data_IF_426969331277
#
_entry.id   IF_426969331277
#
_cell.length_a   1.000
_cell.length_b   1.000
_cell.length_c   1.000
_cell.angle_alpha   90.00
_cell.angle_beta   90.00
_cell.angle_gamma   90.00
#
_symmetry.space_group_name_H-M   'P 1'
#
loop_
_entity.id
_entity.type
_entity.pdbx_description
1 polymer ?
#
# COMPACT_ATOMS: atom_id res chain seq x y z
N UNK A 1 5.63 -4.31 17.30
CA UNK A 1 4.02 -4.08 16.75
C UNK A 1 3.40 -5.52 16.56
N UNK A 2 1.83 -5.63 17.11
CA UNK A 2 1.54 -6.24 16.86
C UNK A 2 0.41 -6.50 15.58
N UNK A 3 1.25 -7.06 14.87
CA UNK A 3 0.41 -7.22 12.95
C UNK A 3 -0.77 -7.68 13.05
N UNK A 4 -1.42 -8.88 13.94
CA UNK A 4 -2.52 -9.51 13.82
C UNK A 4 -3.76 -8.62 14.15
N UNK A 5 -3.66 -7.56 15.01
CA UNK A 5 -4.94 -6.70 15.67
C UNK A 5 -4.58 -5.60 15.14
N UNK A 6 -3.46 -4.90 13.86
CA UNK A 6 -3.89 -4.04 12.98
C UNK A 6 -4.43 -4.74 11.65
N UNK A 7 -4.30 -5.70 11.44
CA UNK A 7 -5.13 -6.21 10.48
C UNK A 7 -6.69 -6.64 10.73
N UNK A 8 -6.98 -6.81 11.54
CA UNK A 8 -8.31 -7.42 12.47
C UNK A 8 -8.84 -6.06 12.62
N UNK A 9 -8.07 -4.90 13.46
CA UNK A 9 -8.67 -3.66 13.17
C UNK A 9 -9.21 -2.59 12.09
N UNK A 10 -8.37 -2.99 11.20
CA UNK A 10 -8.70 -2.41 9.59
C UNK A 10 -9.92 -3.46 8.49
N UNK A 11 -10.13 -4.56 9.50
CA UNK A 11 -11.20 -5.47 8.55
C UNK A 11 -12.22 -4.84 9.37
N UNK A 12 -12.60 -5.01 10.75
CA UNK A 12 -13.82 -4.20 11.23
C UNK A 12 -14.09 -3.13 11.05
N UNK A 13 -13.33 -1.84 10.85
CA UNK A 13 -13.64 -0.58 10.32
C UNK A 13 -13.62 -0.48 9.11
N UNK A 14 -13.48 -1.29 8.14
CA UNK A 14 -13.97 -1.17 6.62
C UNK A 14 -15.34 -2.15 6.68
N UNK A 15 -15.48 -3.10 7.40
CA UNK A 15 -17.20 -3.94 7.61
C UNK A 15 -18.14 -2.07 8.29
N UNK A 16 -17.70 -1.79 9.08
CA UNK A 16 -18.78 -0.83 9.87
C UNK A 16 -18.66 0.55 8.84
N UNK A 17 -17.53 1.04 7.88
CA UNK A 17 -18.06 1.74 6.84
C UNK A 17 -18.78 1.37 5.70
N UNK A 18 -18.87 -0.25 5.49
CA UNK A 18 -19.48 -0.53 4.35
C UNK A 18 -21.21 -0.56 4.87
N UNK A 19 -21.13 -1.26 6.27
CA UNK A 19 -22.22 -1.27 7.28
C UNK A 19 -23.36 0.17 7.07
N UNK A 20 -22.01 1.21 7.44
CA UNK A 20 -22.84 2.63 7.17
C UNK A 20 -23.27 3.27 6.05
N UNK A 21 -23.16 2.67 4.81
CA UNK A 21 -23.45 2.67 3.14
C UNK A 21 -22.24 3.94 2.39
N UNK A 22 -21.12 3.65 3.07
CA UNK A 22 -19.91 4.31 2.14
C UNK A 22 -19.55 4.35 0.80
N UNK A 23 -19.72 4.83 0.59
CA UNK A 23 -19.22 4.76 -1.24
C UNK A 23 -17.83 5.28 -1.30
N UNK A 24 -17.11 5.86 -0.85
CA UNK A 24 -15.94 6.60 -0.81
C UNK A 24 -15.49 7.25 0.47
N UNK A 25 -14.31 6.97 0.50
CA UNK A 25 -13.39 7.39 1.57
C UNK A 25 -11.91 7.71 0.93
N UNK A 26 -11.74 9.23 1.76
CA UNK A 26 -10.17 9.81 1.81
C UNK A 26 -9.32 9.24 3.13
N UNK A 27 -8.07 9.18 2.48
CA UNK A 27 -7.27 8.88 3.74
C UNK A 27 -6.19 9.44 3.61
N UNK A 28 -5.42 9.82 5.19
CA UNK A 28 -4.13 10.85 4.29
C UNK A 28 -3.21 9.66 4.49
N UNK A 29 -2.22 10.30 3.99
CA UNK A 29 -0.41 9.95 3.43
C UNK A 29 0.45 11.18 4.09
N UNK A 30 0.82 10.70 5.14
CA UNK A 30 1.62 11.58 6.36
C UNK A 30 3.25 10.42 5.59
N UNK A 31 4.42 11.96 4.92
CA UNK A 31 5.30 11.46 5.07
C UNK A 31 6.14 10.83 6.58
N UNK A 32 7.18 10.37 6.92
CA UNK A 32 7.77 9.79 7.92
C UNK A 32 8.27 11.83 8.79
N UNK A 33 8.64 12.69 7.96
CA UNK A 33 8.96 14.23 8.74
C UNK A 33 7.95 14.49 8.89
N UNK A 34 7.12 14.80 7.99
CA UNK A 34 5.90 15.37 8.01
C UNK A 34 4.89 14.67 9.46
N UNK A 35 5.06 13.23 9.78
CA UNK A 35 4.37 12.58 11.17
C UNK A 35 4.87 12.93 12.30
N UNK A 36 6.26 12.95 12.32
CA UNK A 36 7.10 13.33 13.26
C UNK A 36 7.04 14.54 14.11
N UNK A 37 7.01 15.74 12.75
CA UNK A 37 6.77 17.04 12.78
C UNK A 37 5.25 17.04 13.52
N UNK A 38 4.28 16.76 12.90
CA UNK A 38 3.02 16.57 13.31
C UNK A 38 2.58 16.34 14.68
N UNK A 39 2.87 14.87 15.18
CA UNK A 39 2.84 14.50 16.17
C UNK A 39 4.25 14.90 17.32
N UNK A 40 5.42 15.83 17.29
CA UNK A 40 6.00 15.86 18.09
C UNK A 40 7.36 15.00 18.58
N UNK A 41 7.24 14.39 17.50
CA UNK A 41 8.23 12.87 17.98
C UNK A 41 9.72 13.62 17.67
N UNK A 42 10.93 12.98 18.43
CA UNK A 42 12.31 12.81 18.07
C UNK A 42 12.41 11.74 16.26
N UNK A 43 13.18 11.58 15.88
CA UNK A 43 13.69 10.63 14.85
C UNK A 43 14.54 9.69 15.62
N UNK A 44 13.66 8.53 16.25
CA UNK A 44 14.58 7.29 16.50
C UNK A 44 13.76 6.34 16.50
N UNK A 45 14.23 5.14 16.55
CA UNK A 45 13.79 3.77 16.02
C UNK A 45 11.91 3.86 16.52
N UNK A 46 11.86 4.40 17.72
CA UNK A 46 10.14 4.04 18.14
C UNK A 46 9.03 4.73 17.41
N UNK A 47 9.86 6.17 17.28
CA UNK A 47 9.04 7.12 16.37
C UNK A 47 8.87 6.08 14.85
N UNK A 48 9.73 5.73 14.18
CA UNK A 48 9.87 5.09 12.92
C UNK A 48 9.14 3.15 13.27
N UNK A 49 9.12 2.38 13.96
CA UNK A 49 7.95 2.09 13.90
C UNK A 49 6.82 2.27 14.70
N UNK A 50 6.46 3.49 14.89
CA UNK A 50 5.25 3.84 15.13
C UNK A 50 4.41 4.42 13.75
N UNK A 51 5.17 5.09 13.00
CA UNK A 51 4.83 5.56 11.65
C UNK A 51 4.43 4.56 10.79
N UNK A 52 5.64 3.09 10.71
CA UNK A 52 5.24 2.35 10.04
C UNK A 52 4.26 1.80 10.18
N UNK A 53 3.80 1.49 11.54
CA UNK A 53 2.49 1.00 12.28
C UNK A 53 1.30 1.79 11.66
N UNK A 54 1.07 3.06 11.13
CA UNK A 54 0.22 3.52 10.75
C UNK A 54 -0.01 3.38 9.13
N UNK A 55 1.30 3.44 8.53
CA UNK A 55 1.10 3.12 7.08
C UNK A 55 0.70 1.68 7.06
N UNK A 56 1.10 0.63 7.55
CA UNK A 56 0.47 -0.55 7.75
C UNK A 56 -0.71 -0.60 8.29
N UNK A 57 -1.42 0.17 8.81
CA UNK A 57 -2.87 0.33 9.42
C UNK A 57 -3.58 1.20 8.27
N UNK A 58 -2.99 1.93 7.58
CA UNK A 58 -3.97 2.40 6.38
C UNK A 58 -4.12 1.49 5.12
N UNK A 59 -2.55 0.96 4.43
CA UNK A 59 -1.95 0.08 3.70
C UNK A 59 -3.63 -0.90 4.16
N UNK A 60 -3.59 -1.72 5.15
CA UNK A 60 -4.86 -2.47 5.18
C UNK A 60 -6.11 -2.40 5.33
N UNK A 61 -6.34 -0.92 5.53
CA UNK A 61 -7.99 -0.59 5.84
C UNK A 61 -7.95 0.08 4.25
N UNK A 62 -7.61 0.69 3.76
CA UNK A 62 -7.40 0.72 2.20
C UNK A 62 -8.12 -0.48 1.28
N UNK A 63 -7.12 -1.91 1.59
CA UNK A 63 -7.23 -3.20 1.01
C UNK A 63 -8.92 -3.60 0.94
N UNK A 64 -9.25 -3.73 2.33
CA UNK A 64 -10.25 -3.92 2.93
C UNK A 64 -11.14 -2.91 2.40
N UNK A 65 -11.47 -1.76 2.62
CA UNK A 65 -13.09 -0.95 1.96
C UNK A 65 -12.69 -1.31 0.31
N UNK A 66 -11.79 -0.98 -0.46
CA UNK A 66 -11.44 -1.88 -1.95
C UNK A 66 -12.34 -2.57 -2.19
N UNK A 67 -11.94 -3.76 -1.50
CA UNK A 67 -12.82 -5.40 -1.89
C UNK A 67 -14.35 -5.36 -1.33
N UNK A 68 -14.65 -4.35 -0.78
CA UNK A 68 -16.27 -4.50 -0.51
C UNK A 68 -16.54 -3.20 -1.88
N UNK A 69 -16.10 -2.56 -2.35
CA UNK A 69 -16.64 -1.85 -3.45
C UNK A 69 -16.39 -0.15 -2.89
N UNK A 70 -15.37 -0.18 -1.78
CA UNK A 70 -15.78 1.19 -1.40
C UNK A 70 -14.57 2.14 -2.17
N UNK A 71 -14.70 3.19 -2.93
CA UNK A 71 -13.89 3.94 -3.66
C UNK A 71 -12.89 4.32 -2.58
N UNK A 72 -11.24 4.54 -2.36
CA UNK A 72 -10.20 4.88 -1.94
C UNK A 72 -9.48 6.00 -2.69
N UNK A 73 -9.34 7.11 -1.71
CA UNK A 73 -9.08 8.02 -2.57
C UNK A 73 -7.25 8.83 -0.99
N UNK A 74 -6.27 8.44 -1.43
CA UNK A 74 -5.17 9.10 -0.70
C UNK A 74 -4.61 10.37 -0.90
N UNK A 75 -4.83 10.55 0.54
CA UNK A 75 -4.34 12.50 0.54
C UNK A 75 -3.10 12.60 1.09
N UNK A 76 -2.01 13.13 0.01
CA UNK A 76 -0.90 13.90 1.12
C UNK A 76 -1.37 15.21 2.15
N UNK A 77 -0.50 14.61 2.78
CA UNK A 77 -0.84 15.73 4.00
C UNK A 77 0.79 15.98 4.60
N UNK A 78 0.71 17.87 4.58
CA UNK A 78 1.85 18.25 5.07
C UNK A 78 1.67 18.56 6.61
N UNK A 79 2.66 18.37 7.35
CA UNK A 79 2.35 19.08 9.24
C UNK A 79 1.64 20.75 8.98
N UNK A 80 2.76 21.02 8.60
CA UNK A 80 2.40 22.88 8.61
C UNK A 80 0.99 23.03 7.81
N UNK A 81 0.34 23.16 6.68
CA UNK A 81 -1.03 22.95 6.51
C UNK A 81 -2.11 22.54 6.95
N UNK A 82 -1.95 21.10 7.87
CA UNK A 82 -2.61 20.24 8.87
C UNK A 82 -3.48 21.06 10.02
N UNK A 83 -1.53 21.96 10.51
CA UNK A 83 -1.86 22.71 11.74
C UNK A 83 -2.04 23.94 11.62
N UNK A 84 -1.78 24.81 10.14
CA UNK A 84 -2.61 25.93 10.16
C UNK A 84 -4.55 25.51 9.83
N UNK A 85 -4.43 24.79 9.23
CA UNK A 85 -6.23 24.66 9.55
C UNK A 85 -6.76 24.15 10.05
N UNK A 86 -6.35 23.37 11.04
CA UNK A 86 -6.58 23.19 12.27
C UNK A 86 -7.13 24.00 13.01
N UNK A 87 -6.36 25.10 13.17
CA UNK A 87 -6.29 25.96 13.92
C UNK A 87 -7.35 27.08 13.32
N UNK A 88 -7.43 27.59 12.06
CA UNK A 88 -8.45 28.43 11.34
C UNK A 88 -9.83 27.58 11.73
N UNK A 89 -10.57 26.27 12.33
CA UNK A 89 -11.15 25.42 12.39
C UNK A 89 -11.39 24.91 13.26
N UNK A 90 -10.70 25.68 14.85
CA UNK A 90 -10.97 25.13 16.06
C UNK A 90 -10.76 23.89 16.17
N UNK A 91 -10.18 23.42 15.81
CA UNK A 91 -10.00 21.50 16.02
C UNK A 91 -8.62 21.70 16.91
N UNK A 92 -9.07 20.98 17.93
CA UNK A 92 -8.06 20.39 19.40
C UNK A 92 -6.79 19.66 18.76
N UNK A 93 -5.76 19.71 18.77
CA UNK A 93 -4.43 19.01 18.74
C UNK A 93 -3.62 18.40 19.43
N UNK A 94 -4.06 18.20 20.85
CA UNK A 94 -3.33 17.80 21.97
C UNK A 94 -3.26 16.53 22.24
N UNK A 95 -4.22 15.90 21.81
CA UNK A 95 -4.12 14.21 21.74
C UNK A 95 -3.63 13.36 20.90
N UNK A 96 -4.13 12.10 20.36
CA UNK A 96 -3.24 11.54 19.90
C UNK A 96 -4.77 11.38 18.61
N UNK A 97 -5.78 10.86 19.78
CA UNK A 97 -7.40 10.77 18.82
C UNK A 97 -7.35 12.04 18.23
N UNK A 98 -7.23 13.70 19.26
CA UNK A 98 -7.29 14.25 18.49
C UNK A 98 -6.75 14.93 16.86
N UNK A 99 -5.65 14.47 16.90
CA UNK A 99 -4.77 14.53 15.49
C UNK A 99 -5.43 13.60 14.48
N UNK A 100 -5.63 12.35 15.28
CA UNK A 100 -6.25 11.71 13.89
C UNK A 100 -7.66 12.20 13.82
N UNK A 101 -8.71 12.88 14.33
CA UNK A 101 -9.62 13.01 13.90
C UNK A 101 -9.51 14.72 12.67
N UNK A 102 -8.79 15.51 13.27
CA UNK A 102 -7.64 16.64 12.27
C UNK A 102 -7.64 16.49 11.05
N UNK A 103 -6.42 15.01 10.73
CA UNK A 103 -6.49 14.28 10.20
C UNK A 103 -7.54 13.50 8.66
N UNK A 104 -8.47 13.08 9.67
CA UNK A 104 -9.76 12.65 9.32
C UNK A 104 -10.65 14.09 8.76
N UNK A 105 -10.69 14.92 9.42
CA UNK A 105 -11.12 16.17 8.76
C UNK A 105 -10.68 16.96 7.58
N UNK A 106 -9.37 16.80 7.49
CA UNK A 106 -8.70 17.82 6.77
C UNK A 106 -8.56 16.91 5.41
N UNK A 107 -8.69 15.82 5.36
CA UNK A 107 -8.42 15.14 4.17
C UNK A 107 -9.59 15.16 3.19
N UNK A 108 -10.82 15.37 4.24
CA UNK A 108 -12.51 15.56 3.47
C UNK A 108 -12.09 16.90 2.65
N UNK A 109 -11.23 17.94 2.75
CA UNK A 109 -11.47 19.03 1.95
C UNK A 109 -11.90 18.93 0.37
N UNK A 110 -12.65 19.75 -0.18
CA UNK A 110 -12.58 19.33 -1.45
C UNK A 110 -11.81 19.44 -2.40
N UNK A 111 -10.96 20.83 -2.59
CA UNK A 111 -10.36 21.20 -3.19
C UNK A 111 -8.54 20.30 -3.12
N UNK A 112 -8.58 19.40 -1.79
CA UNK A 112 -7.24 18.42 -1.92
C UNK A 112 -7.21 17.33 -2.86
N UNK A 113 -5.89 17.46 -3.74
CA UNK A 113 -5.92 16.47 -4.45
C UNK A 113 -5.69 15.10 -4.11
N UNK A 114 -5.92 13.80 -4.76
CA UNK A 114 -5.33 13.11 -4.62
C UNK A 114 -4.16 12.59 -4.83
N UNK A 115 -3.23 11.69 -4.19
CA UNK A 115 -2.19 11.59 -4.39
C UNK A 115 -1.81 11.03 -5.37
N UNK A 116 -0.67 11.62 -6.12
CA UNK A 116 0.05 11.50 -7.74
C UNK A 116 1.38 10.72 -7.50
N UNK A 117 1.36 9.41 -7.47
CA UNK A 117 2.60 8.61 -7.33
C UNK A 117 2.55 7.63 -8.60
N UNK A 118 4.34 7.76 -9.14
CA UNK A 118 4.56 6.77 -9.99
C UNK A 118 4.62 5.52 -10.13
N UNK A 119 4.89 5.05 -9.19
CA UNK A 119 5.29 3.59 -8.94
C UNK A 119 4.51 2.90 -9.38
N UNK A 120 3.29 2.97 -10.13
CA UNK A 120 2.55 1.88 -10.58
C UNK A 120 2.05 2.32 -11.86
N UNK A 121 2.87 1.90 -13.36
CA UNK A 121 2.40 2.58 -14.65
C UNK A 121 1.62 1.32 -15.12
N UNK A 122 0.30 2.06 -15.00
CA UNK A 122 -0.76 1.23 -15.47
C UNK A 122 -0.91 1.02 -17.18
N UNK A 123 -0.76 -0.10 -18.11
CA UNK A 123 -0.82 -0.82 -19.13
C UNK A 123 -1.61 0.58 -19.94
N UNK A 124 -1.34 0.86 -20.75
CA UNK A 124 -1.40 1.94 -21.90
C UNK A 124 -1.54 0.67 -23.18
N UNK A 125 -2.43 1.02 -23.91
CA UNK A 125 -3.07 0.33 -25.16
C UNK A 125 -1.91 0.03 -25.77
N UNK A 126 -1.10 0.79 -26.05
CA UNK A 126 -0.18 0.47 -26.87
C UNK A 126 1.27 -0.67 -26.30
N UNK A 127 1.59 -0.31 -25.10
CA UNK A 127 2.06 -1.34 -24.49
C UNK A 127 1.65 -2.79 -24.67
N UNK A 128 0.48 -2.87 -24.21
CA UNK A 128 -0.20 -4.51 -24.83
C UNK A 128 -0.16 -4.74 -26.05
N UNK A 129 -0.05 -4.00 -26.94
CA UNK A 129 0.43 -4.29 -28.43
C UNK A 129 1.41 -4.46 -28.63
N UNK A 130 2.65 -4.20 -27.92
CA UNK A 130 3.83 -4.04 -28.60
C UNK A 130 4.76 -4.96 -28.47
N UNK A 131 4.62 -6.30 -28.09
CA UNK A 131 5.66 -7.74 -28.36
C UNK A 131 6.28 -7.41 -27.32
N UNK A 132 6.14 -6.27 -25.99
CA UNK A 132 7.24 -6.66 -25.22
C UNK A 132 7.06 -8.35 -24.66
N UNK A 133 8.16 -8.14 -24.12
CA UNK A 133 8.64 -9.99 -23.43
C UNK A 133 8.26 -8.78 -21.69
N UNK A 134 7.06 -10.34 -21.50
CA UNK A 134 6.59 -9.78 -19.96
C UNK A 134 7.03 -11.26 -19.04
N UNK A 135 7.51 -10.33 -18.08
CA UNK A 135 8.26 -11.58 -16.81
C UNK A 135 7.42 -10.98 -15.57
N UNK A 136 6.70 -11.95 -14.43
CA UNK A 136 6.79 -12.02 -12.96
C UNK A 136 7.78 -12.47 -12.34
N UNK A 137 7.48 -11.51 -10.79
CA UNK A 137 8.01 -11.38 -9.59
C UNK A 137 7.36 -11.86 -8.70
N UNK A 138 7.23 -13.11 -7.84
CA UNK A 138 6.55 -13.25 -6.97
C UNK A 138 7.46 -13.15 -5.77
N UNK A 139 6.66 -12.29 -4.58
CA UNK A 139 7.99 -11.90 -3.33
C UNK A 139 6.60 -12.05 -1.79
N UNK A 140 6.71 -12.29 -1.60
CA UNK A 140 6.11 -12.65 0.02
C UNK A 140 6.35 -11.63 0.96
N UNK A 141 5.75 -10.65 1.67
CA UNK A 141 5.76 -10.15 2.60
C UNK A 141 5.22 -10.29 4.08
N UNK A 142 6.17 -10.02 4.58
CA UNK A 142 5.65 -9.60 6.00
C UNK A 142 6.61 -9.85 7.24
N UNK A 143 6.02 -8.65 8.46
CA UNK A 143 7.51 -8.37 9.70
C UNK A 143 8.40 -9.25 9.78
N UNK A 144 8.05 -10.63 9.83
CA UNK A 144 9.07 -11.39 10.12
C UNK A 144 9.34 -12.75 9.58
N UNK A 145 10.41 -13.39 9.13
CA UNK A 145 10.03 -14.64 8.21
C UNK A 145 8.84 -15.74 8.45
N UNK A 146 8.58 -15.64 9.65
CA UNK A 146 7.57 -16.78 10.20
C UNK A 146 6.32 -16.23 10.48
N UNK A 147 6.08 -15.05 9.51
CA UNK A 147 4.63 -14.34 9.45
C UNK A 147 4.61 -13.52 8.41
N UNK A 148 4.38 -14.48 7.54
CA UNK A 148 4.09 -14.11 5.88
C UNK A 148 2.69 -13.21 6.04
N UNK A 149 2.51 -12.32 5.31
CA UNK A 149 1.14 -11.33 5.34
C UNK A 149 1.04 -11.20 3.94
N UNK A 150 1.29 -11.26 3.20
CA UNK A 150 0.83 -10.99 1.51
C UNK A 150 2.07 -11.07 0.39
N UNK A 151 1.11 -12.20 -0.21
CA UNK A 151 1.79 -12.94 -1.54
C UNK A 151 1.53 -11.84 -2.84
N UNK A 152 2.57 -11.12 -3.54
CA UNK A 152 2.71 -9.99 -4.41
C UNK A 152 3.08 -10.46 -5.59
N UNK A 153 2.42 -10.45 -6.26
CA UNK A 153 2.30 -10.84 -7.97
C UNK A 153 3.02 -9.52 -8.60
N UNK A 154 3.92 -9.26 -9.40
CA UNK A 154 4.19 -8.05 -10.38
C UNK A 154 4.36 -8.77 -11.65
N UNK A 155 3.85 -8.29 -12.40
CA UNK A 155 4.51 -8.61 -14.26
C UNK A 155 4.66 -7.52 -14.44
N UNK A 156 6.18 -7.43 -14.94
CA UNK A 156 7.05 -6.34 -15.13
C UNK A 156 8.08 -6.75 -16.52
N UNK A 157 8.05 -5.69 -17.19
CA UNK A 157 9.11 -5.53 -18.02
C UNK A 157 10.75 -6.08 -17.68
N UNK A 158 12.00 -6.19 -18.33
CA UNK A 158 13.15 -6.60 -18.18
C UNK A 158 14.01 -5.43 -17.42
N UNK A 159 13.38 -4.55 -17.72
CA UNK A 159 13.75 -3.11 -17.31
C UNK A 159 13.02 -2.57 -15.59
N UNK A 160 12.40 -3.17 -15.53
CA UNK A 160 11.75 -2.79 -14.25
C UNK A 160 10.81 -2.07 -14.14
N UNK A 161 10.08 -2.06 -15.61
CA UNK A 161 8.85 -0.83 -15.48
C UNK A 161 7.33 -2.11 -15.39
N UNK A 162 6.76 -1.69 -13.84
CA UNK A 162 5.64 -2.72 -13.37
C UNK A 162 4.68 -2.09 -14.57
N UNK A 163 3.79 -3.10 -14.91
CA UNK A 163 2.68 -3.11 -15.81
C UNK A 163 1.45 -3.76 -14.52
N UNK A 164 1.21 -4.67 -13.79
CA UNK A 164 0.14 -4.80 -13.11
C UNK A 164 1.04 -5.65 -11.45
N UNK A 165 0.23 -5.12 -10.33
CA UNK A 165 0.68 -5.70 -9.32
C UNK A 165 -0.31 -6.37 -9.01
N UNK A 166 -0.31 -7.77 -8.05
CA UNK A 166 -2.06 -7.73 -7.04
C UNK A 166 -1.34 -8.40 -5.90
N UNK A 167 -1.43 -7.85 -5.04
CA UNK A 167 -1.23 -7.98 -3.14
C UNK A 167 -2.41 -8.77 -2.89
N UNK A 168 -2.34 -10.19 -3.21
CA UNK A 168 -3.17 -11.49 -1.93
C UNK A 168 -2.80 -11.49 -0.52
N UNK A 169 -3.76 -10.88 0.20
CA UNK A 169 -3.72 -10.50 1.91
C UNK A 169 -3.58 -12.21 1.98
N UNK A 170 -3.07 -12.68 2.91
CA UNK A 170 -3.33 -14.35 3.35
C UNK A 170 -4.18 -14.39 4.72
N UNK A 171 -4.60 -13.24 4.71
CA UNK A 171 -5.64 -13.25 5.81
C UNK A 171 -7.12 -13.54 5.30
N UNK A 172 -7.24 -13.45 3.96
CA UNK A 172 -8.69 -13.16 3.11
C UNK A 172 -8.33 -14.94 2.33
N UNK A 173 -7.07 -14.72 2.22
CA UNK A 173 -6.67 -15.85 1.23
C UNK A 173 -6.32 -17.48 1.78
N UNK A 174 -6.45 -18.56 1.83
CA UNK A 174 -5.54 -19.63 1.62
C UNK A 174 -4.12 -19.67 0.85
N UNK A 175 -2.88 -20.23 1.05
CA UNK A 175 -1.59 -20.56 0.43
C UNK A 175 -2.11 -20.74 -1.20
N UNK A 176 -3.13 -21.51 -1.48
CA UNK A 176 -3.51 -22.41 -2.85
C UNK A 176 -4.17 -20.73 -3.58
N UNK A 177 -5.46 -20.66 -2.61
CA UNK A 177 -6.32 -19.40 -3.30
C UNK A 177 -5.55 -18.91 -4.14
N UNK A 178 -4.04 -17.97 -3.14
CA UNK A 178 -2.78 -16.88 -3.75
C UNK A 178 -2.00 -17.11 -4.52
N UNK A 179 -1.71 -18.64 -4.59
CA UNK A 179 -1.54 -19.05 -5.91
C UNK A 179 -2.46 -18.92 -7.18
N UNK A 180 -2.96 -19.86 -7.13
CA UNK A 180 -4.11 -19.85 -8.10
C UNK A 180 -4.30 -18.56 -8.43
N UNK A 181 -4.61 -17.18 -8.39
CA UNK A 181 -4.72 -16.27 -8.61
C UNK A 181 -3.43 -15.47 -9.13
N UNK A 182 -2.41 -15.74 -8.41
CA UNK A 182 -0.86 -15.48 -8.98
C UNK A 182 -1.08 -16.11 -10.54
N UNK A 183 -1.56 -17.02 -10.70
CA UNK A 183 -1.17 -17.50 -12.09
C UNK A 183 -2.15 -17.37 -12.90
N UNK A 184 -3.43 -16.66 -12.32
CA UNK A 184 -4.39 -15.95 -13.39
C UNK A 184 -3.63 -14.86 -14.18
N UNK A 185 -3.22 -14.15 -13.47
CA UNK A 185 -2.96 -12.78 -13.48
C UNK A 185 -1.75 -12.93 -14.50
N UNK A 186 -0.42 -13.97 -14.05
CA UNK A 186 0.56 -14.57 -15.10
C UNK A 186 0.46 -15.13 -16.55
N UNK A 187 -1.01 -15.61 -16.59
CA UNK A 187 -1.75 -16.50 -17.61
C UNK A 187 -2.22 -15.48 -18.62
N UNK A 188 -3.26 -14.03 -18.07
CA UNK A 188 -3.74 -13.17 -18.52
C UNK A 188 -2.69 -12.21 -19.67
N UNK A 189 -1.86 -12.30 -18.94
CA UNK A 189 -0.61 -11.32 -19.63
C UNK A 189 0.44 -12.25 -20.78
N UNK A 190 0.16 -13.68 -20.25
CA UNK A 190 1.08 -14.32 -21.54
C UNK A 190 3.13 -14.25 -20.72
N UNK A 191 2.73 -13.98 -19.36
CA UNK A 191 4.08 -14.35 -18.81
C UNK A 191 4.69 -15.19 -19.53
N UNK A 192 6.07 -15.85 -19.55
CA UNK A 192 7.13 -16.96 -19.81
C UNK A 192 7.89 -17.31 -18.91
N UNK A 193 8.22 -16.35 -17.87
CA UNK A 193 9.43 -16.36 -16.85
C UNK A 193 9.19 -16.15 -15.47
N UNK A 194 8.75 -16.61 -14.55
CA UNK A 194 8.41 -15.63 -13.11
C UNK A 194 9.64 -16.64 -12.31
N UNK A 195 9.91 -15.09 -11.55
CA UNK A 195 11.05 -15.23 -10.51
C UNK A 195 10.28 -15.62 -9.46
N UNK A 196 11.19 -15.87 -8.68
CA UNK A 196 10.56 -16.13 -7.05
C UNK A 196 11.32 -15.39 -6.16
N UNK A 197 11.02 -14.70 -5.40
CA UNK A 197 12.11 -14.47 -4.04
C UNK A 197 11.94 -15.45 -3.00
N UNK A 198 13.16 -15.86 -2.37
CA UNK A 198 12.75 -16.94 -1.11
C UNK A 198 12.78 -16.47 0.00
N UNK A 199 13.32 -15.14 -0.10
CA UNK A 199 13.01 -14.38 1.18
C UNK A 199 11.61 -13.90 1.67
N UNK A 200 11.24 -13.73 2.83
CA UNK A 200 9.90 -13.18 3.12
C UNK A 200 10.14 -11.28 3.60
N UNK A 201 9.97 -10.72 2.58
CA UNK A 201 10.96 -9.26 2.88
C UNK A 201 9.93 -8.50 3.67
N UNK A 202 10.10 -7.59 4.60
CA UNK A 202 9.90 -6.59 5.50
C UNK A 202 8.83 -5.69 4.14
N UNK A 203 7.59 -5.72 4.62
CA UNK A 203 6.83 -4.59 3.49
C UNK A 203 6.86 -2.82 3.86
N UNK A 204 7.82 -2.21 2.65
CA UNK A 204 7.70 -0.89 2.59
C UNK A 204 6.81 -0.43 1.66
N UNK A 205 5.95 0.88 2.16
CA UNK A 205 5.07 1.78 1.98
C UNK A 205 5.63 2.77 1.48
N UNK A 206 4.84 3.05 -0.06
CA UNK A 206 5.57 4.60 -0.69
C UNK A 206 4.83 5.97 0.26
N UNK A 207 5.58 6.38 0.36
CA UNK A 207 5.42 7.80 1.40
C UNK A 207 4.58 9.01 0.51
N UNK A 208 4.40 8.58 -0.45
CA UNK A 208 3.21 9.68 -1.60
C UNK A 208 2.07 8.99 -1.52
N UNK A 209 1.70 7.85 -1.59
CA UNK A 209 0.65 7.37 -1.34
C UNK A 209 0.14 5.75 -1.00
N UNK A 210 1.16 5.42 0.06
CA UNK A 210 1.15 4.80 1.32
C UNK A 210 0.73 3.10 0.50
N UNK A 211 0.75 2.80 -1.04
CA UNK A 211 0.70 1.76 -1.73
C UNK A 211 2.50 0.78 -0.91
N UNK A 212 1.88 -0.51 -1.19
CA UNK A 212 3.29 -1.28 -0.89
C UNK A 212 3.94 -1.09 -2.32
N UNK A 213 5.20 -0.96 -1.58
CA UNK A 213 6.46 -1.07 -2.92
C UNK A 213 6.91 -2.38 -2.91
N UNK A 214 6.73 -3.00 -4.18
CA UNK A 214 6.51 -4.40 -5.05
C UNK A 214 7.67 -3.96 -5.61
N UNK A 215 8.39 -5.47 -5.20
CA UNK A 215 9.58 -6.38 -5.83
C UNK A 215 9.86 -6.64 -7.49
N UNK A 216 10.55 -6.14 -8.04
CA UNK A 216 10.69 -6.49 -9.92
C UNK A 216 11.98 -7.54 -9.95
N UNK A 217 12.82 -8.20 -10.34
CA UNK A 217 13.42 -9.59 -10.61
C UNK A 217 14.70 -8.42 -10.95
N UNK A 218 15.74 -8.63 -10.61
CA UNK A 218 17.21 -7.78 -10.49
C UNK A 218 17.75 -8.47 -11.92
N UNK A 219 18.75 -7.57 -12.42
CA UNK A 219 19.47 -7.75 -13.59
C UNK A 219 20.48 -9.04 -13.44
N UNK A 220 20.47 -9.58 -11.83
CA UNK A 220 21.28 -10.39 -11.47
C UNK A 220 20.01 -11.67 -11.92
N UNK A 221 19.57 -11.98 -11.43
CA UNK A 221 18.14 -13.03 -11.75
C UNK A 221 18.31 -12.74 -13.32
N UNK A 222 17.53 -12.44 -14.11
CA UNK A 222 18.09 -12.54 -15.39
C UNK A 222 18.94 -13.11 -16.12
N UNK A 223 20.45 -12.70 -15.10
CA UNK A 223 21.83 -13.37 -15.66
C UNK A 223 21.61 -14.98 -15.47
N UNK A 224 20.94 -15.48 -14.67
CA UNK A 224 20.46 -17.10 -14.14
C UNK A 224 19.90 -17.82 -15.22
N UNK A 225 19.16 -17.19 -16.33
CA UNK A 225 18.22 -17.52 -17.09
C UNK A 225 18.82 -17.39 -17.96
N UNK A 226 19.89 -17.08 -18.68
CA UNK A 226 20.34 -17.39 -19.66
C UNK A 226 21.12 -18.63 -19.98
N UNK A 227 21.22 -19.25 -21.18
CA UNK A 227 21.85 -20.56 -21.50
C UNK A 227 23.40 -19.91 -21.72
#
# INVERSE_FOLDING_TARGET
MNTLQIIKSAQENADRAAAQGARGVRLPVVSFEDWRNFHGRKDDLSAREAHRAEQKRNYYFKRFLEAKGIGVAMVTCRADPVREWAVENDHPMQSQGERLHVLAHYVNQPDLPPAQCVHKRPLTADMAGSGLELNATLTTYGESPDAPEILSTVVHTRDGGVLESLEVLGVEHSPQEAFDLAMDLMSRHGVRNAFQDPQVRRPEFCPDCNELLVHTASAQEYSRIQP
#
